data_IF_236134751688
#
_entry.id   IF_236134751688
#
_cell.length_a   1.000
_cell.length_b   1.000
_cell.length_c   1.000
_cell.angle_alpha   90.00
_cell.angle_beta   90.00
_cell.angle_gamma   90.00
#
_symmetry.space_group_name_H-M   'P 1'
#
loop_
_entity.id
_entity.type
_entity.pdbx_description
1 polymer ?
#
# COMPACT_ATOMS: atom_id res chain seq x y z
N UNK A 1 -1.21 9.11 32.75
CA UNK A 1 -1.10 8.86 31.74
C UNK A 1 0.01 8.62 31.12
N UNK A 2 1.26 9.02 31.90
CA UNK A 2 2.82 9.23 31.33
C UNK A 2 2.97 7.95 31.91
N UNK A 3 2.56 7.18 32.69
CA UNK A 3 2.88 5.75 33.45
C UNK A 3 2.46 4.59 32.60
N UNK A 4 1.39 4.98 32.26
CA UNK A 4 0.28 3.99 30.96
C UNK A 4 1.23 4.16 29.66
N UNK A 5 1.80 5.30 29.42
CA UNK A 5 2.33 5.10 27.89
C UNK A 5 4.00 4.34 28.42
N UNK A 6 4.28 4.51 29.65
CA UNK A 6 5.77 3.68 29.99
C UNK A 6 5.42 2.19 30.15
N UNK A 7 4.22 1.58 30.79
CA UNK A 7 3.95 0.45 30.72
C UNK A 7 3.94 -0.26 29.45
N UNK A 8 3.06 0.11 28.42
CA UNK A 8 2.69 0.02 26.83
C UNK A 8 4.18 0.14 26.64
N UNK A 9 4.96 0.74 26.50
CA UNK A 9 6.66 1.02 25.93
C UNK A 9 7.16 -0.39 26.66
N UNK A 10 7.36 -0.76 27.81
CA UNK A 10 7.88 -2.01 28.36
C UNK A 10 7.48 -3.18 27.79
N UNK A 11 6.24 -3.25 27.81
CA UNK A 11 4.92 -4.59 27.20
C UNK A 11 5.32 -4.46 25.52
N UNK A 12 5.25 -3.52 25.00
CA UNK A 12 5.59 -3.55 23.05
C UNK A 12 6.97 -3.56 23.17
N UNK A 13 8.17 -3.53 23.90
CA UNK A 13 9.30 -3.44 23.88
C UNK A 13 9.81 -4.56 24.19
N UNK A 14 9.20 -5.28 25.13
CA UNK A 14 9.83 -7.03 25.57
C UNK A 14 9.52 -7.74 24.60
N UNK A 15 10.76 -7.70 23.42
CA UNK A 15 11.12 -8.86 23.32
C UNK A 15 11.40 -9.85 24.23
N UNK A 16 10.79 -11.07 24.29
CA UNK A 16 10.78 -11.94 25.12
C UNK A 16 12.19 -12.57 25.43
N UNK A 17 13.41 -12.08 26.25
CA UNK A 17 14.40 -12.04 26.59
C UNK A 17 14.69 -13.64 26.08
N UNK A 18 15.24 -14.14 25.23
CA UNK A 18 14.69 -15.73 24.32
C UNK A 18 15.62 -16.27 25.18
N UNK A 19 15.32 -16.66 26.23
CA UNK A 19 16.32 -17.81 26.84
C UNK A 19 16.38 -18.99 26.10
N UNK A 20 17.51 -19.59 25.66
CA UNK A 20 17.89 -20.77 24.48
C UNK A 20 17.01 -21.79 23.64
N UNK A 21 15.80 -20.92 23.02
CA UNK A 21 15.30 -21.19 21.72
C UNK A 21 15.81 -21.19 20.93
N UNK A 22 16.66 -20.04 20.35
CA UNK A 22 16.67 -19.04 19.15
C UNK A 22 17.46 -20.00 18.58
N UNK A 23 18.45 -20.44 18.84
CA UNK A 23 19.48 -21.26 18.69
C UNK A 23 19.55 -22.46 17.88
N UNK A 24 18.05 -23.59 18.25
CA UNK A 24 17.97 -24.31 17.48
C UNK A 24 17.25 -23.97 16.51
N UNK A 25 16.16 -23.52 15.95
CA UNK A 25 15.43 -22.93 14.85
C UNK A 25 16.53 -22.43 13.70
N UNK A 26 17.63 -21.29 14.43
CA UNK A 26 18.79 -20.96 13.43
C UNK A 26 19.27 -22.24 12.76
N UNK A 27 19.99 -23.22 13.54
CA UNK A 27 20.61 -24.24 13.19
C UNK A 27 19.23 -25.41 12.31
N UNK A 28 18.46 -25.44 12.38
CA UNK A 28 17.13 -26.11 11.93
C UNK A 28 17.14 -25.29 10.35
N UNK A 29 16.98 -23.80 9.69
CA UNK A 29 16.79 -23.13 8.79
C UNK A 29 17.82 -23.39 8.25
N UNK A 30 19.08 -23.22 8.98
CA UNK A 30 20.08 -23.48 7.51
C UNK A 30 20.39 -24.92 6.89
N UNK A 31 20.47 -26.23 8.32
CA UNK A 31 19.87 -27.30 7.59
C UNK A 31 19.33 -27.43 6.86
N UNK A 32 17.68 -26.81 6.89
CA UNK A 32 16.66 -26.92 5.95
C UNK A 32 16.76 -26.29 4.59
N UNK A 33 17.65 -24.94 4.61
CA UNK A 33 18.06 -24.39 3.30
C UNK A 33 19.29 -25.19 2.53
N UNK A 34 20.29 -25.99 3.21
CA UNK A 34 21.34 -26.29 2.38
C UNK A 34 20.42 -28.08 2.34
N UNK A 35 19.88 -28.53 2.82
CA UNK A 35 18.83 -29.52 2.54
C UNK A 35 18.34 -29.65 1.07
N UNK A 36 17.11 -28.24 1.09
CA UNK A 36 16.99 -27.84 -0.23
C UNK A 36 17.71 -27.65 -0.92
N UNK A 37 18.83 -26.61 -1.29
CA UNK A 37 20.01 -26.62 -2.10
C UNK A 37 20.46 -28.13 -2.78
N UNK A 38 20.39 -29.08 -1.70
CA UNK A 38 20.94 -30.37 -2.12
C UNK A 38 19.89 -31.04 -2.91
N UNK A 39 18.80 -30.90 -2.40
CA UNK A 39 17.63 -32.05 -3.31
C UNK A 39 17.61 -31.33 -4.59
N UNK A 40 17.31 -29.94 -4.39
CA UNK A 40 17.43 -29.23 -5.72
C UNK A 40 18.68 -29.30 -7.16
N UNK A 41 19.90 -29.56 -6.23
CA UNK A 41 21.25 -29.92 -7.02
C UNK A 41 20.86 -31.10 -7.57
N UNK A 42 20.48 -32.00 -6.85
CA UNK A 42 20.14 -33.73 -7.25
C UNK A 42 19.15 -33.75 -7.82
N UNK A 43 18.15 -32.79 -8.47
CA UNK A 43 17.15 -33.14 -8.87
C UNK A 43 17.64 -33.74 -10.75
N UNK A 44 16.65 -34.59 -11.51
CA UNK A 44 16.97 -34.96 -12.62
C UNK A 44 17.28 -34.05 -13.92
N UNK A 45 15.99 -32.86 -13.68
CA UNK A 45 16.08 -31.50 -14.52
C UNK A 45 17.63 -31.16 -14.48
N UNK A 46 18.21 -31.16 -13.29
CA UNK A 46 19.54 -30.14 -13.23
C UNK A 46 20.80 -30.55 -14.02
N UNK A 47 20.98 -32.19 -13.14
CA UNK A 47 21.71 -33.09 -13.71
C UNK A 47 22.01 -33.17 -15.15
N UNK A 48 20.51 -33.03 -15.84
CA UNK A 48 20.49 -33.30 -17.10
C UNK A 48 20.73 -31.93 -17.99
N UNK A 49 20.39 -30.79 -17.67
CA UNK A 49 21.16 -29.29 -18.09
C UNK A 49 22.43 -29.05 -18.12
N UNK A 50 22.78 -29.13 -16.78
CA UNK A 50 24.45 -29.89 -16.42
C UNK A 50 25.33 -30.41 -17.26
N UNK A 51 24.49 -31.85 -17.58
CA UNK A 51 25.13 -32.46 -18.38
C UNK A 51 25.62 -32.54 -20.11
N UNK A 52 24.31 -31.63 -20.53
CA UNK A 52 24.01 -30.76 -21.69
C UNK A 52 25.00 -29.90 -21.87
N UNK A 53 24.86 -28.67 -20.68
CA UNK A 53 26.07 -27.87 -20.66
C UNK A 53 28.01 -28.62 -21.17
N UNK A 54 27.92 -29.63 -20.14
CA UNK A 54 29.05 -29.96 -20.02
C UNK A 54 29.46 -30.53 -21.45
N UNK A 55 28.59 -31.07 -22.14
CA UNK A 55 28.49 -32.03 -23.57
C UNK A 55 28.81 -31.03 -24.70
N UNK A 56 28.84 -29.48 -24.30
CA UNK A 56 28.43 -28.14 -25.13
C UNK A 56 27.11 -28.19 -26.06
N UNK A 57 25.98 -28.92 -25.63
CA UNK A 57 25.39 -28.95 -26.48
C UNK A 57 24.09 -27.40 -26.30
N UNK A 58 23.41 -26.92 -27.58
CA UNK A 58 22.80 -25.46 -27.16
C UNK A 58 21.71 -25.85 -26.24
N UNK A 59 21.52 -24.77 -25.44
CA UNK A 59 21.03 -24.46 -24.26
C UNK A 59 20.00 -24.00 -24.48
N UNK A 60 19.91 -22.93 -25.20
CA UNK A 60 19.18 -21.78 -26.05
C UNK A 60 17.45 -22.53 -25.38
N UNK A 61 17.25 -23.30 -25.53
CA UNK A 61 15.71 -24.05 -25.88
C UNK A 61 15.41 -24.77 -24.88
N UNK A 62 16.73 -24.72 -23.87
CA UNK A 62 16.02 -25.51 -22.97
C UNK A 62 15.89 -25.35 -21.26
N UNK A 63 14.63 -25.51 -20.65
CA UNK A 63 14.19 -25.33 -19.50
C UNK A 63 14.64 -25.96 -18.80
N UNK A 64 14.80 -24.97 -17.54
CA UNK A 64 15.37 -26.18 -15.99
C UNK A 64 14.05 -25.24 -14.92
N UNK A 65 13.30 -26.46 -14.85
CA UNK A 65 11.90 -26.21 -14.34
C UNK A 65 11.20 -25.73 -15.76
N UNK A 66 9.83 -25.03 -15.02
CA UNK A 66 8.76 -24.62 -15.98
C UNK A 66 9.33 -22.98 -16.62
N UNK A 67 10.81 -22.96 -16.16
CA UNK A 67 11.58 -21.64 -16.46
C UNK A 67 12.65 -21.83 -17.89
N UNK A 68 12.70 -20.91 -19.05
CA UNK A 68 13.82 -20.75 -19.70
C UNK A 68 14.83 -20.79 -19.03
N UNK A 69 16.04 -21.24 -19.71
CA UNK A 69 17.77 -20.74 -19.34
C UNK A 69 18.01 -19.92 -18.72
N UNK A 70 17.57 -18.61 -19.96
CA UNK A 70 17.68 -17.41 -19.80
C UNK A 70 16.98 -16.29 -19.33
N UNK A 71 15.65 -16.60 -18.45
CA UNK A 71 15.50 -16.36 -16.86
C UNK A 71 16.46 -16.40 -15.64
N UNK A 72 16.84 -18.31 -15.89
CA UNK A 72 17.97 -18.32 -14.51
C UNK A 72 18.68 -17.27 -14.71
N UNK A 73 19.54 -17.59 -15.63
CA UNK A 73 21.04 -16.46 -16.34
C UNK A 73 20.61 -14.89 -15.15
N UNK A 74 19.67 -14.34 -15.34
CA UNK A 74 19.13 -12.78 -14.86
C UNK A 74 19.00 -13.34 -13.94
N UNK A 75 17.91 -14.21 -12.89
CA UNK A 75 18.69 -14.57 -11.66
C UNK A 75 19.61 -14.39 -11.13
N UNK A 76 20.76 -15.47 -11.90
CA UNK A 76 22.26 -15.56 -11.81
C UNK A 76 22.90 -13.97 -11.66
N UNK A 77 22.85 -13.44 -12.21
CA UNK A 77 23.26 -12.31 -12.46
C UNK A 77 22.32 -11.29 -11.34
N UNK A 78 21.56 -11.12 -10.61
CA UNK A 78 21.06 -10.87 -9.77
C UNK A 78 21.75 -11.33 -8.58
N UNK A 79 21.80 -12.47 -8.06
CA UNK A 79 22.08 -13.31 -7.15
C UNK A 79 23.59 -12.35 -7.01
N UNK A 80 24.17 -12.67 -8.23
CA UNK A 80 25.92 -12.23 -7.78
C UNK A 80 25.85 -10.66 -7.73
N UNK A 81 24.96 -9.68 -8.02
CA UNK A 81 24.97 -8.59 -7.50
C UNK A 81 24.96 -8.23 -6.31
N UNK A 82 23.32 -8.99 -5.67
CA UNK A 82 23.20 -8.78 -4.31
C UNK A 82 24.14 -9.54 -3.42
N UNK A 83 25.30 -10.51 -3.83
CA UNK A 83 26.22 -10.88 -3.43
C UNK A 83 27.44 -9.68 -3.03
N UNK A 84 27.82 -8.51 -4.08
CA UNK A 84 28.53 -7.62 -3.95
C UNK A 84 28.01 -6.51 -3.25
N UNK A 85 26.95 -6.73 -3.01
CA UNK A 85 25.91 -5.66 -2.02
C UNK A 85 26.54 -5.82 -0.82
N UNK A 86 26.44 -7.56 -0.38
CA UNK A 86 26.27 -7.50 0.93
C UNK A 86 28.32 -7.07 1.79
N UNK A 87 29.05 -7.07 0.43
CA UNK A 87 30.53 -6.54 0.70
C UNK A 87 30.58 -5.14 0.93
N UNK A 88 29.45 -4.08 0.16
CA UNK A 88 29.34 -2.81 0.51
C UNK A 88 28.55 -2.65 1.83
N UNK A 89 27.68 -3.56 2.11
CA UNK A 89 27.28 -3.29 3.64
C UNK A 89 28.22 -3.61 4.89
N UNK A 90 29.29 -4.42 4.58
CA UNK A 90 30.32 -4.94 5.43
C UNK A 90 30.86 -3.58 5.67
N UNK A 91 30.75 -2.80 4.44
CA UNK A 91 31.86 -1.67 4.33
C UNK A 91 31.20 -0.41 5.28
N UNK A 92 29.77 -0.26 5.37
CA UNK A 92 29.08 0.72 6.26
C UNK A 92 29.31 0.38 7.39
N UNK A 93 29.62 1.13 8.48
CA UNK A 93 29.42 1.11 9.69
C UNK A 93 27.59 0.97 10.81
N UNK A 94 28.25 -0.47 11.32
CA UNK A 94 26.92 -0.94 11.76
C UNK A 94 26.04 0.11 12.98
N UNK A 95 26.50 1.46 13.23
CA UNK A 95 26.33 1.94 13.53
C UNK A 95 25.22 3.01 12.86
N UNK A 96 25.37 3.78 12.15
CA UNK A 96 24.78 4.38 10.67
C UNK A 96 23.81 3.25 10.23
N UNK A 97 23.29 2.06 10.04
CA UNK A 97 22.80 1.06 9.80
C UNK A 97 21.60 1.05 10.66
N UNK A 98 22.06 0.74 11.98
CA UNK A 98 21.55 0.88 13.22
C UNK A 98 20.21 2.24 13.19
N UNK A 99 21.32 3.07 13.37
CA UNK A 99 20.51 4.52 13.21
C UNK A 99 19.52 4.75 12.05
N UNK A 100 19.64 4.82 10.99
CA UNK A 100 18.62 4.61 9.81
C UNK A 100 17.82 3.80 9.59
N UNK A 101 17.89 2.59 10.52
CA UNK A 101 16.76 1.62 10.78
C UNK A 101 15.99 1.99 11.93
N UNK A 102 16.11 2.27 12.57
CA UNK A 102 15.11 3.19 13.65
C UNK A 102 14.27 4.59 12.96
N UNK A 103 15.27 5.45 12.30
CA UNK A 103 14.88 6.45 12.11
C UNK A 103 13.30 5.43 10.63
N UNK A 104 13.43 4.50 9.94
CA UNK A 104 12.66 3.98 9.15
C UNK A 104 11.92 3.53 10.03
N UNK A 105 11.66 2.88 11.30
CA UNK A 105 10.66 2.62 12.07
C UNK A 105 10.03 3.35 13.04
N UNK A 106 10.28 4.57 13.09
CA UNK A 106 9.30 5.88 13.79
C UNK A 106 9.01 6.38 12.88
N UNK A 107 9.20 6.60 11.65
CA UNK A 107 8.70 7.03 10.06
C UNK A 107 7.23 6.03 10.42
N UNK A 108 7.46 5.22 10.43
CA UNK A 108 6.23 3.90 10.05
C UNK A 108 5.56 3.75 11.12
N UNK A 109 5.91 4.49 12.17
CA UNK A 109 4.85 4.41 13.69
C UNK A 109 4.06 5.75 13.32
N UNK A 110 4.84 6.82 12.60
CA UNK A 110 4.35 7.87 12.72
C UNK A 110 3.08 7.55 11.43
N UNK A 111 3.68 7.35 10.47
CA UNK A 111 2.41 7.07 9.40
C UNK A 111 1.39 6.00 9.75
N UNK A 112 1.56 4.83 10.90
CA UNK A 112 0.72 3.90 11.40
C UNK A 112 -0.61 4.74 11.95
N UNK A 113 -0.18 5.84 13.19
CA UNK A 113 -0.55 6.63 14.08
C UNK A 113 -1.59 7.67 12.72
N UNK A 114 -0.67 8.35 11.80
CA UNK A 114 -1.85 9.29 10.83
C UNK A 114 -2.66 8.62 10.00
N UNK A 115 -2.51 7.13 9.78
CA UNK A 115 -3.26 5.95 9.39
C UNK A 115 -4.92 5.85 10.45
N UNK A 116 -4.49 5.77 11.46
CA UNK A 116 -5.59 5.87 12.43
C UNK A 116 -6.54 6.80 12.49
N UNK A 117 -5.61 8.57 12.28
CA UNK A 117 -6.38 9.76 12.50
C UNK A 117 -7.30 9.97 10.88
N UNK A 118 -6.41 9.56 10.03
CA UNK A 118 -7.39 9.28 8.39
C UNK A 118 -8.35 8.19 8.44
N UNK A 119 -8.27 7.20 8.85
CA UNK A 119 -9.62 6.38 8.62
C UNK A 119 -10.94 6.86 9.76
N UNK A 120 -10.34 7.63 10.87
CA UNK A 120 -11.60 8.38 11.66
C UNK A 120 -12.31 9.42 11.10
N UNK A 121 -11.28 10.01 10.40
CA UNK A 121 -11.55 11.19 9.29
C UNK A 121 -12.73 10.37 8.26
N UNK A 122 -12.34 9.79 7.67
CA UNK A 122 -13.10 9.00 6.52
C UNK A 122 -14.35 8.22 6.64
N UNK A 123 -14.22 7.81 8.28
CA UNK A 123 -15.40 7.58 8.71
C UNK A 123 -16.66 8.45 9.09
N UNK A 124 -15.80 9.60 9.61
CA UNK A 124 -16.70 11.20 9.59
C UNK A 124 -17.23 11.57 8.59
N UNK A 125 -16.69 11.61 7.22
CA UNK A 125 -16.92 11.91 5.88
C UNK A 125 -18.24 11.05 5.18
N UNK A 126 -17.82 9.91 5.40
CA UNK A 126 -19.08 8.72 5.78
C UNK A 126 -20.16 8.53 5.55
N UNK A 127 -20.18 9.35 7.51
CA UNK A 127 -21.47 8.89 8.50
C UNK A 127 -21.93 10.48 7.86
N UNK A 128 -21.16 11.68 7.41
CA UNK A 128 -22.01 12.75 7.04
C UNK A 128 -22.99 12.72 5.82
N UNK A 129 -21.97 11.98 4.72
CA UNK A 129 -22.82 11.22 3.74
C UNK A 129 -24.31 10.58 3.80
N UNK A 130 -23.95 9.40 4.55
CA UNK A 130 -25.05 8.47 4.80
C UNK A 130 -26.06 9.53 5.81
N UNK A 131 -25.99 10.13 7.09
CA UNK A 131 -26.83 11.08 7.33
C UNK A 131 -27.65 12.01 6.49
N UNK A 132 -26.67 12.82 5.61
CA UNK A 132 -27.68 13.62 4.65
C UNK A 132 -28.23 12.64 3.76
N UNK A 133 -27.77 12.21 3.36
CA UNK A 133 -28.60 10.77 2.37
C UNK A 133 -30.17 10.29 3.23
N UNK A 134 -29.52 9.92 3.84
CA UNK A 134 -31.02 9.36 4.82
C UNK A 134 -32.09 10.41 4.98
N UNK A 135 -31.47 11.45 5.45
CA UNK A 135 -32.50 12.71 5.40
C UNK A 135 -33.26 13.17 4.21
N UNK A 136 -32.39 13.12 3.01
CA UNK A 136 -33.01 13.79 1.40
C UNK A 136 -34.04 12.33 1.32
N UNK A 137 -33.74 11.25 1.46
CA UNK A 137 -34.60 9.87 1.00
C UNK A 137 -35.75 9.80 2.20
N UNK A 138 -35.90 9.80 3.59
CA UNK A 138 -37.27 10.09 4.06
C UNK A 138 -38.12 10.99 3.76
N UNK A 139 -37.66 11.98 3.41
CA UNK A 139 -38.43 13.40 2.87
C UNK A 139 -38.81 13.10 1.37
N UNK A 140 -37.62 12.90 0.80
CA UNK A 140 -38.10 12.77 -0.93
C UNK A 140 -38.78 11.41 -1.23
N UNK A 141 -38.93 10.55 -0.73
CA UNK A 141 -39.15 8.95 -1.00
C UNK A 141 -40.35 8.70 -1.69
N UNK A 142 -40.67 8.33 -2.91
CA UNK A 142 -41.51 7.59 -3.64
C UNK A 142 -42.12 6.66 -2.91
N UNK A 143 -43.42 6.55 -2.68
CA UNK A 143 -44.41 5.08 -2.01
C UNK A 143 -43.31 3.70 -1.94
N UNK A 144 -42.51 3.47 -3.09
CA UNK A 144 -41.53 2.28 -3.34
C UNK A 144 -40.39 2.39 -2.46
N UNK A 145 -40.04 3.57 -1.88
CA UNK A 145 -38.61 3.66 -1.06
C UNK A 145 -37.39 3.34 -1.88
N UNK A 146 -37.44 3.67 -3.31
CA UNK A 146 -36.36 3.84 -4.25
C UNK A 146 -35.66 5.04 -4.40
N UNK A 147 -35.03 5.50 -4.09
CA UNK A 147 -34.01 6.82 -4.80
C UNK A 147 -33.27 6.36 -5.67
N UNK A 148 -33.91 6.87 -7.13
CA UNK A 148 -32.79 6.95 -8.26
C UNK A 148 -31.98 8.02 -7.55
N UNK A 149 -30.65 8.38 -7.42
CA UNK A 149 -30.20 9.27 -7.09
C UNK A 149 -29.02 8.79 -8.40
N UNK A 150 -28.32 9.14 -9.28
CA UNK A 150 -27.28 9.12 -10.51
C UNK A 150 -27.40 7.67 -11.00
N UNK A 151 -28.52 6.88 -10.81
CA UNK A 151 -28.35 5.05 -11.36
C UNK A 151 -28.24 4.11 -10.35
N UNK A 152 -27.21 4.73 -9.19
CA UNK A 152 -27.20 4.19 -8.26
C UNK A 152 -28.40 3.35 -7.14
N UNK A 153 -28.89 2.32 -7.28
CA UNK A 153 -29.92 2.05 -6.33
C UNK A 153 -29.22 1.47 -5.00
N UNK A 154 -29.04 2.90 -4.25
CA UNK A 154 -29.18 2.26 -2.78
C UNK A 154 -30.49 1.26 -2.64
N UNK A 155 -30.15 0.52 -2.04
CA UNK A 155 -31.27 0.07 -1.19
C UNK A 155 -31.52 0.78 0.01
N UNK A 156 -33.32 0.75 0.10
CA UNK A 156 -33.76 1.43 0.81
C UNK A 156 -33.39 0.88 2.38
N UNK A 157 -32.55 1.66 3.10
CA UNK A 157 -32.17 0.96 4.48
C UNK A 157 -33.71 0.59 5.10
N UNK A 158 -33.67 -0.38 5.21
CA UNK A 158 -34.86 -0.91 6.08
C UNK A 158 -34.76 0.22 7.31
N UNK A 159 -35.92 1.20 7.57
CA UNK A 159 -36.11 2.09 8.09
C UNK A 159 -35.88 2.04 9.98
N UNK A 160 -36.00 0.70 10.12
CA UNK A 160 -35.39 0.03 11.33
C UNK A 160 -34.44 -0.16 11.82
N UNK A 161 -33.27 -0.11 10.88
CA UNK A 161 -32.02 0.12 10.86
C UNK A 161 -31.30 1.21 11.18
N UNK A 162 -31.58 1.42 12.82
CA UNK A 162 -30.55 2.35 12.98
C UNK A 162 -30.11 3.54 13.40
N UNK A 163 -29.43 4.39 14.08
CA UNK A 163 -28.17 5.54 14.12
C UNK A 163 -27.29 4.91 13.01
N UNK A 164 -26.87 5.47 12.34
CA UNK A 164 -25.68 4.74 11.04
C UNK A 164 -24.09 5.35 12.82
N UNK A 165 -23.57 3.93 12.60
CA UNK A 165 -22.62 3.85 13.87
C UNK A 165 -22.03 5.74 13.60
N UNK A 166 -22.05 6.10 14.43
CA UNK A 166 -22.28 7.73 14.24
C UNK A 166 -22.09 8.65 15.44
N UNK A 167 -21.17 9.27 15.59
CA UNK A 167 -20.23 10.03 17.17
C UNK A 167 -21.73 10.54 18.41
N UNK A 168 -23.10 10.80 17.21
CA UNK A 168 -24.12 11.34 18.39
C UNK A 168 -25.11 10.79 18.69
N UNK A 169 -26.32 11.27 19.71
CA UNK A 169 -26.94 9.98 20.09
C UNK A 169 -28.17 10.01 19.40
N UNK A 170 -28.66 8.62 19.63
CA UNK A 170 -30.05 8.55 18.75
C UNK A 170 -31.40 10.03 18.79
N UNK A 171 -31.31 10.66 20.02
CA UNK A 171 -31.73 11.33 20.47
C UNK A 171 -31.57 12.81 19.48
N UNK A 172 -30.61 12.93 19.95
CA UNK A 172 -29.68 13.75 18.84
C UNK A 172 -29.93 13.85 17.15
N UNK A 173 -30.14 12.77 17.01
CA UNK A 173 -30.49 12.51 15.20
C UNK A 173 -31.90 12.73 14.98
N UNK A 174 -33.10 12.50 15.86
CA UNK A 174 -34.31 12.83 15.84
C UNK A 174 -34.49 14.08 15.80
N UNK A 175 -33.86 14.63 17.02
CA UNK A 175 -33.72 16.26 17.02
C UNK A 175 -33.56 16.43 15.82
N UNK A 176 -32.53 16.40 15.03
CA UNK A 176 -31.98 17.20 13.80
C UNK A 176 -33.06 16.50 12.75
N UNK A 177 -34.22 15.55 12.25
CA UNK A 177 -35.05 14.53 11.72
C UNK A 177 -36.06 15.87 12.03
N UNK A 178 -36.82 16.43 13.05
CA UNK A 178 -38.02 17.16 13.49
C UNK A 178 -37.94 18.65 13.18
N UNK A 179 -36.00 18.98 13.03
CA UNK A 179 -35.90 20.80 12.67
C UNK A 179 -35.61 20.57 11.00
N UNK A 180 -35.29 19.79 10.75
CA UNK A 180 -35.44 19.51 9.17
C UNK A 180 -36.35 19.87 8.13
N UNK A 181 -37.63 18.33 9.18
CA UNK A 181 -39.52 18.76 8.58
C UNK A 181 -40.14 20.05 8.67
N UNK A 182 -39.18 20.48 9.94
CA UNK A 182 -39.92 21.83 10.00
C UNK A 182 -39.39 22.58 8.62
N UNK A 183 -38.50 23.08 8.49
CA UNK A 183 -37.59 23.73 7.28
C UNK A 183 -38.45 24.11 6.07
N UNK A 184 -38.56 21.90 6.05
CA UNK A 184 -38.92 21.80 5.04
C UNK A 184 -40.77 22.35 4.61
N UNK A 185 -41.30 22.44 5.51
CA UNK A 185 -42.69 22.65 5.41
C UNK A 185 -42.99 24.34 5.42
N UNK A 186 -41.60 24.70 6.14
CA UNK A 186 -41.77 26.16 5.73
C UNK A 186 -41.33 27.03 4.39
N UNK A 187 -40.33 26.36 3.75
CA UNK A 187 -39.89 26.62 2.86
C UNK A 187 -40.89 26.03 1.61
N UNK A 188 -41.17 25.20 1.86
CA UNK A 188 -42.15 24.69 0.50
C UNK A 188 -43.43 24.60 0.79
N UNK A 189 -44.27 25.64 0.97
CA UNK A 189 -45.43 25.49 0.52
C UNK A 189 -46.67 25.31 -0.33
N UNK A 190 -45.99 25.05 -0.99
CA UNK A 190 -46.37 24.08 -2.10
C UNK A 190 -46.02 22.69 -2.15
N UNK A 191 -46.89 21.70 -1.80
CA UNK A 191 -47.51 20.69 -1.07
C UNK A 191 -47.52 19.63 -2.37
N UNK A 192 -46.98 19.64 -3.35
CA UNK A 192 -46.69 18.64 -3.97
C UNK A 192 -45.51 18.18 -4.61
N UNK A 193 -45.03 18.71 -5.93
CA UNK A 193 -43.86 18.73 -7.21
C UNK A 193 -42.65 18.63 -6.62
N UNK A 194 -41.66 18.60 -5.76
CA UNK A 194 -40.62 18.72 -5.78
C UNK A 194 -40.23 17.17 -5.36
N UNK A 195 -39.99 16.34 -6.70
CA UNK A 195 -39.53 15.06 -5.99
C UNK A 195 -38.13 15.10 -5.24
N UNK A 196 -36.97 16.06 -5.34
CA UNK A 196 -36.07 16.65 -5.00
C UNK A 196 -36.00 17.59 -4.30
N UNK A 197 -34.48 18.27 -2.77
CA UNK A 197 -34.76 18.54 -2.05
C UNK A 197 -34.03 19.72 -3.18
N UNK A 198 -34.86 20.90 -2.97
CA UNK A 198 -33.97 22.41 -3.55
C UNK A 198 -32.66 22.66 -3.01
N UNK A 199 -31.95 23.50 -3.68
CA UNK A 199 -30.97 24.19 -3.55
C UNK A 199 -30.71 24.50 -1.92
N UNK A 200 -32.15 25.24 -1.52
CA UNK A 200 -31.68 25.87 0.03
C UNK A 200 -31.77 24.75 0.95
N UNK A 201 -32.73 23.88 0.67
CA UNK A 201 -32.85 22.39 1.42
C UNK A 201 -31.60 21.50 1.73
N UNK A 202 -31.08 21.58 0.38
CA UNK A 202 -29.66 20.89 0.77
C UNK A 202 -28.82 21.53 1.54
N UNK A 203 -28.50 22.80 1.12
CA UNK A 203 -27.55 23.81 1.60
C UNK A 203 -28.08 23.75 3.47
N UNK A 204 -29.30 23.88 4.00
CA UNK A 204 -29.87 23.79 5.44
C UNK A 204 -29.38 22.58 5.76
N UNK A 205 -29.88 21.77 5.37
CA UNK A 205 -29.77 20.06 5.25
C UNK A 205 -27.69 19.69 5.86
N UNK A 206 -27.11 20.29 4.75
CA UNK A 206 -25.36 20.49 4.77
C UNK A 206 -24.93 20.96 6.48
N UNK A 207 -26.13 22.27 6.46
CA UNK A 207 -25.41 22.87 7.64
C UNK A 207 -25.96 21.99 9.15
N UNK A 208 -27.08 21.69 9.14
CA UNK A 208 -27.59 21.22 10.40
C UNK A 208 -26.62 19.19 10.44
N UNK A 209 -26.36 18.99 9.55
CA UNK A 209 -25.83 18.00 10.00
C UNK A 209 -24.26 17.57 9.90
N UNK A 210 -23.59 19.13 9.93
CA UNK A 210 -22.39 19.44 10.43
C UNK A 210 -22.71 19.64 11.97
N UNK A 211 -23.95 20.76 12.14
CA UNK A 211 -23.37 20.89 13.57
C UNK A 211 -24.17 19.59 14.45
N UNK A 212 -24.58 19.01 13.84
CA UNK A 212 -24.64 17.32 14.53
C UNK A 212 -23.44 16.67 15.03
N UNK A 213 -22.31 16.56 13.80
CA UNK A 213 -21.25 16.34 13.91
C UNK A 213 -20.38 17.17 14.59
N UNK A 214 -20.22 18.30 14.72
CA UNK A 214 -18.94 18.84 15.26
C UNK A 214 -19.99 19.19 16.56
N UNK A 215 -21.14 19.14 17.45
CA UNK A 215 -21.38 19.25 18.66
C UNK A 215 -21.21 17.14 19.20
N UNK A 216 -21.14 16.36 18.98
CA UNK A 216 -20.73 15.04 18.92
C UNK A 216 -18.94 15.10 18.64
N UNK A 217 -18.24 15.86 18.10
CA UNK A 217 -16.99 15.27 17.91
C UNK A 217 -16.15 16.52 19.39
N UNK A 218 -14.86 16.27 19.80
CA UNK A 218 -14.30 16.73 20.75
C UNK A 218 -13.33 17.76 20.33
N UNK A 219 -13.08 18.95 21.05
CA UNK A 219 -12.31 19.96 20.18
C UNK A 219 -10.87 19.61 19.13
N UNK A 220 -10.30 18.85 19.74
CA UNK A 220 -9.10 18.08 19.05
C UNK A 220 -9.51 17.68 17.44
N UNK A 221 -10.54 16.65 17.81
CA UNK A 221 -11.26 15.73 16.64
C UNK A 221 -11.80 16.82 15.82
N UNK A 222 -12.63 17.92 16.08
CA UNK A 222 -12.81 19.29 14.93
C UNK A 222 -12.24 19.52 14.67
N UNK A 223 -10.83 20.61 15.16
CA UNK A 223 -9.56 21.17 14.89
C UNK A 223 -9.09 19.85 13.69
N UNK A 224 -9.01 18.51 13.86
CA UNK A 224 -8.50 17.97 12.35
C UNK A 224 -9.40 17.58 11.79
N UNK A 225 -10.84 17.88 12.12
CA UNK A 225 -11.67 17.87 10.39
C UNK A 225 -11.33 18.91 9.72
N UNK A 226 -11.38 20.47 10.35
CA UNK A 226 -10.97 21.70 9.21
C UNK A 226 -10.10 21.21 8.53
N UNK A 227 -8.46 21.15 9.71
CA UNK A 227 -7.49 20.82 8.78
C UNK A 227 -7.61 19.53 7.64
N UNK A 228 -8.60 18.85 7.43
CA UNK A 228 -8.53 17.92 6.33
C UNK A 228 -9.56 18.49 5.34
N UNK A 229 -10.30 19.31 5.79
CA UNK A 229 -11.59 19.87 4.92
C UNK A 229 -10.89 20.91 4.16
N UNK A 230 -9.64 21.92 4.44
CA UNK A 230 -8.89 22.57 3.89
C UNK A 230 -8.40 22.05 2.78
N UNK A 231 -7.93 20.81 3.09
CA UNK A 231 -7.12 20.39 1.76
C UNK A 231 -7.46 19.29 0.88
N UNK A 232 -8.88 19.43 1.02
CA UNK A 232 -9.56 18.55 -0.13
C UNK A 232 -9.66 19.06 -1.26
N UNK A 233 -10.12 20.56 -1.55
CA UNK A 233 -10.33 20.78 -2.74
C UNK A 233 -9.28 20.67 -3.87
N UNK A 234 -7.71 20.93 -3.36
CA UNK A 234 -6.77 20.78 -4.15
C UNK A 234 -6.63 19.39 -4.64
N UNK A 235 -6.96 17.90 -3.98
CA UNK A 235 -6.79 16.74 -3.82
C UNK A 235 -7.90 16.60 -5.13
N UNK A 236 -8.70 17.14 -5.69
CA UNK A 236 -9.69 16.59 -6.23
C UNK A 236 -9.51 16.93 -8.01
N UNK A 237 -8.72 18.33 -8.08
CA UNK A 237 -7.82 18.95 -9.14
C UNK A 237 -6.85 17.85 -9.73
N UNK A 238 -6.22 17.73 -8.42
CA UNK A 238 -5.16 16.89 -8.93
C UNK A 238 -5.01 15.22 -8.86
N UNK A 239 -6.33 14.73 -8.56
CA UNK A 239 -6.67 13.21 -9.15
C UNK A 239 -7.07 13.11 -10.50
N UNK A 240 -7.77 14.26 -10.95
CA UNK A 240 -8.30 14.80 -12.66
C UNK A 240 -6.79 14.79 -13.72
N UNK A 241 -5.69 15.49 -12.99
CA UNK A 241 -4.72 15.73 -13.89
C UNK A 241 -3.65 13.84 -14.00
N UNK A 242 -3.77 13.69 -12.57
CA UNK A 242 -3.26 11.93 -12.72
C UNK A 242 -3.76 11.11 -13.75
N UNK A 243 -4.99 11.14 -13.90
CA UNK A 243 -5.70 10.34 -14.72
C UNK A 243 -5.24 10.77 -16.09
N UNK A 244 -5.28 12.08 -16.18
CA UNK A 244 -5.00 12.40 -17.96
C UNK A 244 -3.44 12.35 -18.08
N UNK A 245 -2.20 12.43 -17.02
CA UNK A 245 -1.26 12.16 -17.38
C UNK A 245 -0.91 10.39 -17.72
N UNK A 246 -1.68 9.86 -16.79
CA UNK A 246 -1.88 7.93 -16.90
C UNK A 246 -1.98 7.74 -18.64
N UNK A 247 -3.40 8.14 -19.38
CA UNK A 247 -3.87 8.20 -20.52
C UNK A 247 -2.88 8.84 -21.43
N UNK A 248 -1.76 9.65 -20.71
CA UNK A 248 -1.41 10.26 -22.16
C UNK A 248 0.22 8.99 -22.26
N UNK A 249 0.28 8.69 -20.87
CA UNK A 249 1.39 8.06 -20.87
C UNK A 249 1.36 6.72 -21.54
N UNK A 250 0.33 5.83 -21.34
CA UNK A 250 -0.09 4.39 -22.23
C UNK A 250 -0.09 4.53 -23.56
N UNK A 251 -0.75 5.97 -24.26
CA UNK A 251 -0.89 6.24 -25.64
C UNK A 251 0.57 6.33 -25.77
N UNK A 252 1.69 7.14 -25.28
CA UNK A 252 2.97 7.30 -25.67
C UNK A 252 3.31 5.92 -25.67
N UNK A 253 3.26 5.05 -24.78
CA UNK A 253 3.72 3.63 -24.44
C UNK A 253 3.69 2.68 -25.65
N UNK A 254 1.89 2.22 -26.09
CA UNK A 254 1.42 2.00 -27.46
C UNK A 254 2.17 2.37 -28.55
N UNK A 255 2.19 3.64 -29.00
CA UNK A 255 2.79 4.41 -30.09
C UNK A 255 4.25 3.85 -29.85
N UNK A 256 4.49 4.02 -28.89
CA UNK A 256 6.29 4.04 -29.05
C UNK A 256 6.56 2.30 -29.21
N UNK A 257 5.68 1.65 -28.46
CA UNK A 257 6.35 0.09 -28.34
C UNK A 257 5.79 -0.80 -30.57
N UNK A 258 5.05 0.36 -31.28
CA UNK A 258 4.63 -0.12 -32.30
C UNK A 258 5.82 0.47 -33.58
N UNK A 259 6.62 1.17 -32.88
CA UNK A 259 8.01 1.68 -33.31
C UNK A 259 9.04 0.71 -33.38
N UNK A 260 9.29 0.42 -32.39
CA UNK A 260 10.44 -0.45 -31.89
C UNK A 260 10.45 -2.01 -32.80
N UNK A 261 9.20 -2.29 -32.98
CA UNK A 261 9.14 -3.45 -34.02
C UNK A 261 9.76 -3.29 -35.29
N UNK A 262 10.08 -2.06 -35.81
CA UNK A 262 10.14 -1.87 -36.91
C UNK A 262 12.01 -1.51 -37.03
N UNK A 263 12.47 -1.61 -35.95
CA UNK A 263 14.04 -0.84 -35.92
C UNK A 263 14.79 -2.16 -35.38
N UNK A 264 16.10 -2.13 -36.44
CA UNK A 264 16.64 -3.27 -35.78
C UNK A 264 18.04 -2.37 -36.06
N UNK A 265 19.20 -2.80 -34.31
CA UNK A 265 19.85 -2.05 -34.21
C UNK A 265 20.21 -1.19 -33.09
N UNK A 266 21.31 -0.66 -32.94
CA UNK A 266 21.79 0.29 -31.75
C UNK A 266 20.75 0.97 -31.31
N UNK A 267 19.76 1.83 -31.83
CA UNK A 267 18.36 2.64 -31.79
C UNK A 267 17.63 1.72 -30.50
N UNK A 268 17.91 0.51 -30.57
CA UNK A 268 16.80 -0.08 -29.56
C UNK A 268 17.33 -0.01 -28.18
N UNK A 269 18.55 0.18 -27.72
CA UNK A 269 19.10 0.49 -27.04
C UNK A 269 18.73 1.90 -25.88
N UNK A 270 18.65 3.19 -26.98
CA UNK A 270 18.53 4.14 -27.25
C UNK A 270 17.03 4.55 -26.12
N UNK A 271 16.03 3.82 -27.39
CA UNK A 271 14.85 3.66 -26.90
C UNK A 271 13.88 2.67 -25.60
N UNK A 272 14.92 1.95 -25.52
CA UNK A 272 14.57 0.94 -24.01
C UNK A 272 14.89 2.22 -22.72
N UNK A 273 16.05 2.56 -22.96
CA UNK A 273 16.75 3.52 -22.04
C UNK A 273 15.80 4.99 -22.09
N UNK A 274 15.51 5.57 -23.26
CA UNK A 274 14.10 6.13 -22.95
C UNK A 274 13.11 5.80 -22.47
N UNK A 275 12.47 4.43 -22.60
CA UNK A 275 11.32 4.14 -22.30
C UNK A 275 11.42 3.90 -20.81
N UNK A 276 12.19 3.75 -20.31
CA UNK A 276 12.80 3.61 -18.76
C UNK A 276 12.83 4.57 -18.14
N UNK A 277 12.97 5.28 -18.76
CA UNK A 277 13.09 7.16 -18.20
C UNK A 277 11.64 7.30 -18.29
N UNK A 278 11.18 7.70 -19.02
CA UNK A 278 9.69 7.83 -19.11
C UNK A 278 8.79 7.15 -18.54
N UNK A 279 8.91 5.76 -17.84
CA UNK A 279 8.49 4.73 -16.92
C UNK A 279 8.95 5.57 -15.94
N UNK A 280 10.01 5.73 -15.49
CA UNK A 280 10.47 5.81 -13.84
C UNK A 280 10.00 7.53 -13.44
N UNK A 281 9.81 8.15 -15.00
CA UNK A 281 9.26 9.49 -14.45
C UNK A 281 7.73 9.70 -14.41
N UNK A 282 6.66 8.60 -14.93
CA UNK A 282 5.46 8.65 -15.22
C UNK A 282 5.40 8.21 -14.36
N UNK A 283 6.06 6.83 -13.56
CA UNK A 283 6.22 5.74 -12.47
C UNK A 283 6.10 6.91 -11.09
N UNK A 284 7.20 7.82 -10.88
CA UNK A 284 7.26 9.40 -9.98
C UNK A 284 6.03 10.01 -10.12
N UNK A 285 5.50 10.33 -11.37
CA UNK A 285 4.35 11.16 -10.92
C UNK A 285 2.72 10.26 -10.84
N UNK A 286 2.84 9.47 -11.24
CA UNK A 286 1.45 8.31 -10.86
C UNK A 286 1.75 7.74 -9.71
N UNK A 287 3.23 7.52 -9.01
CA UNK A 287 3.18 7.04 -7.95
C UNK A 287 3.04 8.61 -7.04
N UNK A 288 3.41 9.38 -7.29
CA UNK A 288 3.14 10.59 -6.35
C UNK A 288 1.58 11.01 -6.46
N UNK A 289 0.88 10.94 -7.17
CA UNK A 289 -0.82 11.36 -7.63
C UNK A 289 -1.30 10.09 -6.66
N UNK A 290 -0.95 8.81 -7.09
CA UNK A 290 -1.77 7.29 -6.33
C UNK A 290 -1.42 7.42 -5.45
N UNK A 291 -0.01 8.05 -4.75
CA UNK A 291 0.31 8.48 -3.33
C UNK A 291 -0.92 9.39 -2.74
N UNK A 292 -1.84 9.88 -3.45
CA UNK A 292 -3.34 10.30 -3.10
C UNK A 292 -4.39 9.24 -2.28
N UNK A 293 -4.18 8.14 -3.02
CA UNK A 293 -5.28 7.06 -3.43
C UNK A 293 -4.54 6.17 -1.98
N UNK A 294 -5.84 5.77 -0.89
CA UNK A 294 -5.73 5.28 0.63
C UNK A 294 -5.16 3.69 0.31
N UNK A 295 -5.32 3.31 -1.03
CA UNK A 295 -5.04 1.37 -0.79
C UNK A 295 -3.82 1.73 -1.32
N UNK A 296 -3.20 2.51 -2.34
CA UNK A 296 -1.65 1.94 -2.91
C UNK A 296 -0.46 2.70 -1.82
N UNK A 297 -0.95 3.82 -0.86
CA UNK A 297 -0.54 4.58 0.18
C UNK A 297 0.00 3.12 0.72
N UNK A 298 -0.91 2.62 1.46
CA UNK A 298 -0.74 1.04 1.92
C UNK A 298 0.19 0.19 1.54
N UNK A 299 -0.09 -0.19 0.45
CA UNK A 299 0.82 -1.00 -0.21
C UNK A 299 2.60 -0.72 -0.73
N UNK A 300 2.42 0.72 -0.75
CA UNK A 300 3.86 1.03 -0.77
C UNK A 300 4.42 1.42 0.07
N UNK A 301 3.95 1.87 1.54
CA UNK A 301 4.21 1.78 2.56
C UNK A 301 4.98 0.59 3.23
N UNK A 302 3.57 -0.65 2.77
CA UNK A 302 3.98 -1.84 3.07
C UNK A 302 5.05 -2.89 2.28
N UNK A 303 5.30 -2.23 0.88
CA UNK A 303 6.20 -2.72 0.00
C UNK A 303 7.87 -1.75 0.42
N UNK A 304 7.74 -0.42 0.91
CA UNK A 304 9.46 -0.08 1.33
C UNK A 304 9.72 0.21 2.30
N UNK A 305 8.79 -0.01 3.12
CA UNK A 305 9.07 0.03 4.82
C UNK A 305 8.33 -1.57 5.43
N UNK A 306 7.44 -2.15 4.84
CA UNK A 306 7.25 -3.59 5.22
C UNK A 306 8.35 -4.84 4.34
N UNK A 307 8.72 -4.85 3.34
CA UNK A 307 10.34 -5.11 3.63
C UNK A 307 11.03 -4.45 4.25
N UNK A 308 11.98 -3.17 4.83
CA UNK A 308 12.47 -2.91 5.54
C UNK A 308 12.48 -3.28 7.23
N UNK A 309 10.83 -3.24 7.70
CA UNK A 309 9.96 -3.65 8.66
C UNK A 309 10.28 -5.40 9.07
N UNK A 310 9.87 -6.26 8.24
CA UNK A 310 10.53 -7.67 7.92
C UNK A 310 11.81 -8.24 8.10
N UNK A 311 12.60 -7.49 7.68
CA UNK A 311 13.78 -7.87 6.87
C UNK A 311 15.15 -6.56 8.25
N UNK A 312 14.07 -5.85 9.03
CA UNK A 312 14.39 -5.11 10.48
C UNK A 312 15.26 -6.05 11.82
N UNK A 313 14.53 -6.97 11.84
CA UNK A 313 14.56 -8.21 12.97
C UNK A 313 15.61 -8.75 12.88
N UNK A 314 16.07 -9.47 11.45
CA UNK A 314 17.07 -10.12 10.85
C UNK A 314 18.27 -9.23 10.53
N UNK A 315 18.32 -8.17 10.46
CA UNK A 315 19.18 -7.66 10.17
C UNK A 315 20.12 -6.98 11.82
N UNK A 316 19.00 -6.65 12.89
CA UNK A 316 19.62 -6.58 13.90
C UNK A 316 19.79 -7.72 14.13
N UNK A 317 19.50 -9.01 14.30
CA UNK A 317 20.05 -10.31 14.63
C UNK A 317 21.45 -10.48 13.58
N UNK A 318 21.86 -10.20 12.22
CA UNK A 318 23.13 -9.69 11.87
C UNK A 318 23.96 -9.24 12.79
N UNK A 319 23.45 -7.61 12.90
CA UNK A 319 24.10 -6.61 13.07
C UNK A 319 24.44 -7.05 15.15
N UNK A 320 23.72 -7.77 15.64
CA UNK A 320 24.00 -7.71 17.37
C UNK A 320 25.09 -9.15 17.65
N UNK A 321 25.38 -9.72 16.62
CA UNK A 321 26.37 -11.16 16.46
C UNK A 321 27.54 -10.30 17.09
N UNK A 322 28.11 -11.34 17.74
CA UNK A 322 29.53 -10.94 18.47
C UNK A 322 30.55 -10.55 16.77
N UNK A 323 30.39 -10.90 15.64
CA UNK A 323 31.04 -10.95 14.55
C UNK A 323 29.79 -10.31 13.59
N UNK A 324 29.51 -9.41 13.34
CA UNK A 324 28.42 -9.05 12.62
C UNK A 324 28.41 -9.07 10.65
N UNK A 325 29.63 -8.88 10.28
CA UNK A 325 30.73 -9.23 9.10
C UNK A 325 30.33 -10.35 8.95
N UNK A 326 30.99 -11.51 9.49
CA UNK A 326 31.57 -12.88 9.13
C UNK A 326 29.98 -13.43 8.84
N UNK A 327 28.96 -12.93 9.23
CA UNK A 327 27.42 -13.67 8.56
C UNK A 327 26.85 -13.51 7.34
N UNK A 328 27.00 -11.72 7.36
CA UNK A 328 27.19 -11.38 5.40
C UNK A 328 28.16 -11.81 4.86
N UNK A 329 29.07 -11.62 5.32
CA UNK A 329 29.96 -13.12 4.15
C UNK A 329 29.72 -14.02 3.70
N UNK A 330 29.01 -15.00 4.82
CA UNK A 330 29.02 -16.11 4.42
C UNK A 330 27.60 -16.20 3.53
N UNK A 331 26.12 -15.04 3.45
CA UNK A 331 25.53 -15.54 2.43
C UNK A 331 25.81 -14.74 1.51
N UNK A 332 26.53 -13.95 1.38
CA UNK A 332 26.83 -13.11 0.41
C UNK A 332 27.96 -14.08 -0.52
N UNK A 333 28.75 -15.47 0.06
CA UNK A 333 29.23 -16.02 -0.97
C UNK A 333 28.67 -17.04 -1.20
N UNK A 334 27.77 -17.77 -0.84
CA UNK A 334 26.63 -18.23 -1.09
C UNK A 334 25.89 -17.98 -2.29
N UNK A 335 25.40 -16.85 -2.05
CA UNK A 335 24.52 -15.76 -3.40
C UNK A 335 25.48 -15.64 -3.82
N UNK A 336 26.64 -15.31 -4.37
CA UNK A 336 27.62 -15.61 -5.46
C UNK A 336 27.96 -16.76 -6.34
N UNK A 337 28.23 -17.75 -5.10
CA UNK A 337 28.59 -19.16 -5.92
C UNK A 337 27.15 -19.86 -6.51
N UNK A 338 25.76 -19.54 -5.94
CA UNK A 338 24.55 -19.39 -6.62
C UNK A 338 24.39 -19.15 -7.87
N UNK A 339 24.88 -17.61 -7.71
CA UNK A 339 24.53 -17.06 -9.20
C UNK A 339 25.59 -17.31 -10.29
N UNK A 340 26.96 -17.76 -9.76
CA UNK A 340 28.23 -18.05 -10.61
C UNK A 340 27.47 -19.39 -11.42
N UNK A 341 26.92 -20.14 -10.71
CA UNK A 341 26.00 -21.55 -11.20
C UNK A 341 25.21 -21.78 -12.38
N UNK A 342 24.05 -20.47 -12.18
CA UNK A 342 22.79 -20.26 -13.28
C UNK A 342 23.46 -19.36 -13.98
N UNK A 343 24.30 -18.63 -14.21
CA UNK A 343 24.96 -17.77 -15.15
C UNK A 343 25.84 -19.26 -16.24
N UNK A 344 26.85 -19.82 -15.65
CA UNK A 344 27.21 -20.75 -16.13
C UNK A 344 25.96 -22.10 -16.66
N UNK A 345 25.31 -22.27 -16.42
CA UNK A 345 24.10 -23.17 -17.19
C UNK A 345 23.42 -22.37 -17.90
N UNK A 346 23.72 -21.35 -18.01
CA UNK A 346 22.71 -20.46 -19.07
C UNK A 346 23.74 -20.03 -20.34
N UNK A 347 25.05 -20.04 -20.28
CA UNK A 347 25.85 -19.37 -21.19
C UNK A 347 26.51 -20.92 -21.84
#
# INVERSE_FOLDING_TARGET
MTERVNKLRAETFAIPAGGGSSLKWRSFFVMACVATIGLWVASSEYLSVLGGWIRRDNTDDTFLWPFALGWWERIGKALQFLAGMTIVLDLIDPAKLRNAALGALDHLRSLRAARGENQFMAHIDEVRRLTFYRFVSRYNGTPDGYLSYMGYHVPSPTWEAGVPEAPFTHDDYLLAHERFAEERRAHCGHRRKHRQACRKQKNFLSTLVNELIDQALSPEQRSQLEKTERINPHQRVRAGFSLLATVAFLAAFVWFSSQVRASSGIWSVGYLAGLLAMFALWLNVTLNDVIASRLMRGARILAKYGVIAASAPLLADLLDASRPGHRLRWIGFVLFVTGFHFDLLAT
#
